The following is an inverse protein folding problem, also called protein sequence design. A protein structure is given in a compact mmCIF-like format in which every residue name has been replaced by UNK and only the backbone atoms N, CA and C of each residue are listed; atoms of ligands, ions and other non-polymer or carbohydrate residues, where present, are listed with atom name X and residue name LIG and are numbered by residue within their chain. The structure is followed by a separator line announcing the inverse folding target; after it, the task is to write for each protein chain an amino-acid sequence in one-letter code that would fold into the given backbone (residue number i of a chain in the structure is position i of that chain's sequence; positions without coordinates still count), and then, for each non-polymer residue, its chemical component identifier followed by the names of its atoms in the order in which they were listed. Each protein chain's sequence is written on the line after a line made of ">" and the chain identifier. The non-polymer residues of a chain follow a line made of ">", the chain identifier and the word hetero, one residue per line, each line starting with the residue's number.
data_IF_284228459660
#
_entry.id   IF_284228459660
#
_cell.length_a   1.000
_cell.length_b   1.000
_cell.length_c   1.000
_cell.angle_alpha   90.00
_cell.angle_beta   90.00
_cell.angle_gamma   90.00
#
_symmetry.space_group_name_H-M   'P 1'
#
loop_
_entity.id
_entity.type
_entity.pdbx_description
1 polymer ?
#
# COMPACT_ATOMS: atom_id res chain seq x y z
N UNK A 1 41.58 -33.37 -24.59
CA UNK A 1 41.11 -32.94 -23.22
C UNK A 1 40.77 -31.18 -23.59
N UNK A 2 38.97 -31.36 -23.48
CA UNK A 2 38.62 -30.90 -22.82
C UNK A 2 38.69 -29.94 -22.08
N UNK A 3 38.11 -28.83 -21.63
CA UNK A 3 36.54 -28.12 -22.00
C UNK A 3 36.27 -26.67 -21.33
N UNK A 4 35.46 -25.99 -21.73
CA UNK A 4 34.65 -25.12 -21.38
C UNK A 4 35.20 -23.60 -20.89
N UNK A 5 34.68 -22.40 -21.00
CA UNK A 5 34.55 -21.37 -20.54
C UNK A 5 33.62 -21.35 -19.36
N UNK A 6 33.37 -20.82 -18.10
CA UNK A 6 32.51 -19.40 -18.30
C UNK A 6 32.79 -18.09 -17.31
N UNK A 7 32.02 -16.97 -17.44
CA UNK A 7 32.19 -15.60 -16.74
C UNK A 7 31.81 -15.19 -15.57
N UNK A 8 32.58 -14.37 -14.79
CA UNK A 8 31.65 -14.37 -13.27
C UNK A 8 31.79 -12.35 -12.86
N UNK A 9 30.28 -12.88 -12.77
CA UNK A 9 30.00 -10.92 -12.01
C UNK A 9 29.59 -11.28 -11.00
N UNK A 10 29.91 -10.12 -10.23
CA UNK A 10 30.11 -9.76 -8.83
C UNK A 10 29.05 -8.69 -8.92
N UNK A 11 27.93 -8.65 -8.36
CA UNK A 11 26.93 -9.62 -7.17
C UNK A 11 26.95 -8.60 -5.89
N UNK A 12 26.61 -7.37 -5.91
CA UNK A 12 25.98 -6.58 -4.95
C UNK A 12 24.65 -7.03 -4.72
N UNK A 13 24.57 -7.74 -4.00
CA UNK A 13 22.74 -8.49 -3.41
C UNK A 13 22.85 -6.98 -2.30
N UNK A 14 21.98 -6.08 -2.22
CA UNK A 14 21.43 -5.53 -1.28
C UNK A 14 20.01 -6.26 -1.05
N UNK A 15 20.21 -6.50 0.25
CA UNK A 15 19.20 -7.54 1.21
C UNK A 15 18.77 -5.89 2.04
N UNK A 16 17.61 -5.88 1.63
CA UNK A 16 16.45 -4.48 2.35
C UNK A 16 15.36 -5.31 3.13
N UNK A 17 15.73 -6.05 4.34
CA UNK A 17 15.27 -6.20 5.57
C UNK A 17 13.42 -5.25 5.19
N UNK A 18 12.69 -5.14 5.06
CA UNK A 18 12.18 -4.18 5.64
C UNK A 18 10.63 -5.65 6.49
N UNK A 19 10.35 -5.45 7.55
CA UNK A 19 9.66 -6.12 8.57
C UNK A 19 8.23 -5.30 8.27
N UNK A 20 7.15 -6.30 7.92
CA UNK A 20 5.39 -5.60 8.05
C UNK A 20 5.54 -6.13 9.22
N UNK A 21 5.54 -5.50 10.49
CA UNK A 21 5.05 -5.57 12.07
C UNK A 21 3.09 -5.74 11.80
N UNK A 22 3.20 -6.81 11.44
CA UNK A 22 1.59 -6.59 11.48
C UNK A 22 0.76 -6.45 13.15
N UNK A 23 0.66 -5.64 13.21
CA UNK A 23 -0.32 -5.38 14.83
C UNK A 23 -1.48 -6.12 14.37
N UNK A 24 -1.70 -7.31 15.20
CA UNK A 24 -3.44 -7.33 15.05
C UNK A 24 -3.71 -7.16 16.53
N UNK A 25 -4.41 -6.10 16.52
CA UNK A 25 -5.44 -5.82 17.22
C UNK A 25 -6.67 -6.46 17.94
N UNK A 26 -6.50 -7.56 19.13
CA UNK A 26 -7.75 -8.14 19.94
C UNK A 26 -8.86 -6.97 19.77
N UNK A 27 -10.14 -7.85 20.15
CA UNK A 27 -11.07 -6.93 20.53
C UNK A 27 -11.47 -7.03 21.54
N UNK A 28 -10.90 -5.61 22.11
CA UNK A 28 -10.76 -5.29 23.86
C UNK A 28 -12.23 -4.65 23.97
N UNK A 29 -13.74 -5.54 24.55
CA UNK A 29 -15.01 -4.92 24.76
C UNK A 29 -14.82 -3.82 25.82
N UNK A 30 -15.38 -3.07 25.74
CA UNK A 30 -15.44 -1.79 26.71
C UNK A 30 -15.55 -2.71 28.31
N UNK A 31 -14.54 -1.90 28.87
CA UNK A 31 -15.01 -2.38 30.58
C UNK A 31 -15.02 -1.18 31.21
N UNK A 32 -16.43 -0.98 31.99
CA UNK A 32 -16.61 0.47 32.70
C UNK A 32 -15.00 1.33 33.10
N UNK A 33 -15.45 2.33 33.48
CA UNK A 33 -14.34 3.02 34.07
C UNK A 33 -14.78 3.64 35.84
N UNK A 34 -13.34 2.79 36.47
CA UNK A 34 -13.53 2.68 38.07
C UNK A 34 -12.24 4.25 38.06
N UNK A 35 -12.60 5.26 38.78
CA UNK A 35 -11.46 6.42 38.60
C UNK A 35 -10.90 6.25 39.84
N UNK A 36 -9.50 5.92 39.80
CA UNK A 36 -8.60 6.46 40.86
C UNK A 36 -7.55 6.95 40.68
N UNK A 37 -7.22 8.26 41.15
CA UNK A 37 -6.96 9.29 41.15
C UNK A 37 -5.63 9.39 40.50
N UNK A 38 -5.36 8.87 39.82
CA UNK A 38 -3.68 9.06 38.79
C UNK A 38 -4.02 10.19 38.13
N UNK A 39 -2.58 11.21 38.01
CA UNK A 39 -2.17 12.16 37.53
C UNK A 39 -2.57 11.66 35.85
N UNK A 40 -3.35 12.23 35.34
CA UNK A 40 -3.64 12.31 34.12
C UNK A 40 -2.94 13.16 33.18
N UNK A 41 -1.81 12.28 32.30
CA UNK A 41 -1.18 12.25 31.30
C UNK A 41 -2.37 13.51 30.20
N UNK A 42 -1.62 14.28 29.86
CA UNK A 42 -1.93 14.70 28.34
C UNK A 42 -2.45 13.61 27.86
N UNK A 43 -3.97 13.75 27.42
CA UNK A 43 -4.04 12.70 26.23
C UNK A 43 -3.36 12.13 25.29
N UNK A 44 -2.99 11.60 25.14
CA UNK A 44 -2.07 11.31 23.91
C UNK A 44 -2.76 11.42 22.74
N UNK A 45 -2.44 12.70 21.79
CA UNK A 45 -3.27 13.11 20.76
C UNK A 45 -3.63 11.43 20.30
N UNK A 46 -4.86 11.75 20.07
CA UNK A 46 -5.69 10.26 19.81
C UNK A 46 -5.44 10.50 18.41
N UNK A 47 -5.99 9.09 17.62
CA UNK A 47 -6.23 8.62 16.65
C UNK A 47 -7.18 9.61 16.02
N UNK A 48 -7.12 10.04 14.58
CA UNK A 48 -7.73 11.10 13.74
C UNK A 48 -7.97 9.87 12.71
N UNK A 49 -9.06 10.18 12.16
CA UNK A 49 -9.42 9.38 10.22
C UNK A 49 -8.77 10.39 9.92
N UNK A 50 -8.21 9.56 8.42
CA UNK A 50 -7.66 10.30 7.13
C UNK A 50 -9.15 10.79 6.99
N UNK A 51 -9.19 12.25 6.41
CA UNK A 51 -10.55 13.21 5.99
C UNK A 51 -10.75 12.25 4.77
N UNK A 52 -12.56 12.48 4.57
CA UNK A 52 -13.16 12.06 3.51
C UNK A 52 -13.31 10.56 3.28
N UNK A 53 -14.01 9.90 2.38
CA UNK A 53 -14.54 8.72 2.51
C UNK A 53 -14.03 7.40 1.04
N UNK A 54 -12.94 7.11 1.52
CA UNK A 54 -12.50 5.66 0.51
C UNK A 54 -13.62 5.41 0.19
N UNK A 55 -14.88 4.77 1.04
CA UNK A 55 -15.50 3.66 0.73
C UNK A 55 -14.52 2.29 0.78
N UNK A 56 -13.43 2.28 1.92
CA UNK A 56 -12.85 1.02 2.14
C UNK A 56 -13.34 -0.15 2.27
N UNK A 57 -12.87 -1.09 1.38
CA UNK A 57 -13.85 -2.51 1.75
C UNK A 57 -12.47 -3.83 2.10
N UNK A 58 -11.08 -3.19 2.44
CA UNK A 58 -10.11 -3.67 2.62
C UNK A 58 -9.23 -2.77 3.87
N UNK A 59 -8.24 -3.63 4.23
CA UNK A 59 -7.07 -2.71 5.12
C UNK A 59 -6.24 -2.26 3.93
N UNK A 60 -5.59 -1.14 4.41
CA UNK A 60 -5.45 0.20 3.86
C UNK A 60 -3.55 -0.38 3.03
N UNK A 61 -3.19 0.43 2.41
CA UNK A 61 -1.28 0.18 1.97
C UNK A 61 -1.40 1.76 1.69
N UNK A 62 0.14 1.56 2.79
CA UNK A 62 0.79 3.14 2.06
C UNK A 62 2.12 3.19 1.92
N UNK A 63 2.50 3.82 0.95
CA UNK A 63 4.20 4.40 0.19
C UNK A 63 4.27 5.78 0.71
N UNK A 64 5.80 5.69 0.76
CA UNK A 64 6.08 7.58 0.64
C UNK A 64 7.27 7.83 -0.75
N UNK A 65 6.66 8.17 -1.62
CA UNK A 65 7.12 8.42 -3.08
C UNK A 65 6.88 10.27 -3.90
N UNK A 66 7.74 10.38 -4.40
CA UNK A 66 7.82 11.89 -4.39
C UNK A 66 7.63 12.64 -3.57
N UNK A 67 8.36 12.32 -2.02
CA UNK A 67 8.04 13.53 -0.99
C UNK A 67 6.85 13.49 -0.42
N UNK A 68 6.10 12.64 -0.48
CA UNK A 68 4.74 13.02 -0.31
C UNK A 68 4.39 10.98 0.22
N UNK A 69 3.51 11.16 1.05
CA UNK A 69 2.85 9.45 1.03
C UNK A 69 1.35 9.07 0.77
N UNK A 70 1.74 8.16 0.08
CA UNK A 70 0.31 7.65 -0.66
C UNK A 70 -0.22 6.61 0.05
N UNK A 71 -1.20 6.51 -0.09
CA UNK A 71 -2.35 5.46 1.09
C UNK A 71 -3.57 5.05 -0.29
N UNK A 72 -3.65 3.86 -0.15
CA UNK A 72 -4.36 3.01 -0.94
C UNK A 72 -5.46 1.93 -0.24
N UNK A 73 -6.39 2.05 -0.42
CA UNK A 73 -7.85 1.17 -0.06
C UNK A 73 -8.11 0.20 -1.41
N UNK A 74 -9.24 -0.77 -1.38
CA UNK A 74 -10.04 -0.91 -2.38
C UNK A 74 -11.59 -0.57 -2.11
N UNK A 75 -11.45 0.34 -2.71
CA UNK A 75 -13.07 1.28 -2.56
C UNK A 75 -14.05 0.36 -3.25
N UNK A 76 -15.54 1.12 -3.62
CA UNK A 76 -16.94 0.18 -3.93
C UNK A 76 -16.21 -0.26 -5.24
N UNK A 77 -16.87 -0.86 -6.25
CA UNK A 77 -17.00 -1.06 -7.24
C UNK A 77 -15.72 -2.08 -8.05
N UNK A 78 -15.54 -2.58 -7.04
CA UNK A 78 -13.50 -3.07 -7.50
C UNK A 78 -12.28 -1.82 -8.03
N UNK A 79 -12.88 -0.91 -7.42
CA UNK A 79 -11.72 0.47 -7.51
C UNK A 79 -10.85 0.19 -6.73
N UNK A 80 -9.38 0.64 -6.92
CA UNK A 80 -8.41 1.54 -5.85
C UNK A 80 -8.59 2.69 -5.67
N UNK A 81 -8.65 3.23 -4.54
CA UNK A 81 -9.17 4.76 -4.09
C UNK A 81 -7.12 4.85 -3.71
N UNK A 82 -7.23 6.26 -3.46
CA UNK A 82 -6.07 7.11 -3.90
C UNK A 82 -5.79 7.99 -2.32
N UNK A 83 -5.62 8.47 -1.56
CA UNK A 83 -5.01 9.86 -0.81
C UNK A 83 -3.52 9.89 -0.89
N UNK A 84 -3.36 11.21 -1.10
CA UNK A 84 -1.63 11.91 -1.11
C UNK A 84 -1.69 12.62 0.26
N UNK A 85 -0.97 12.44 1.51
CA UNK A 85 -0.50 13.05 2.46
C UNK A 85 0.14 13.94 2.12
N UNK A 86 0.63 15.15 1.91
CA UNK A 86 1.82 15.87 1.81
C UNK A 86 2.69 16.36 2.95
N UNK A 87 3.57 15.68 2.94
CA UNK A 87 4.72 15.75 4.16
C UNK A 87 5.37 17.21 4.90
N UNK A 88 4.93 18.26 3.78
CA UNK A 88 5.91 19.40 4.22
C UNK A 88 4.60 20.50 4.23
N UNK A 89 3.66 20.53 3.95
CA UNK A 89 2.38 20.98 4.53
C UNK A 89 1.11 20.35 5.31
N UNK A 90 1.30 19.29 6.01
CA UNK A 90 0.98 18.33 6.55
C UNK A 90 -0.89 18.02 6.28
N UNK A 91 -1.00 18.49 5.33
CA UNK A 91 -2.32 18.07 4.46
C UNK A 91 -2.56 16.61 3.70
N UNK A 92 -3.64 16.13 3.70
CA UNK A 92 -4.31 14.93 2.40
C UNK A 92 -5.40 16.17 1.64
N UNK A 93 -4.75 15.13 0.36
CA UNK A 93 -5.16 15.83 -0.70
C UNK A 93 -6.46 15.52 -1.05
N UNK A 94 -7.30 14.60 -0.28
CA UNK A 94 -8.56 14.09 -0.27
C UNK A 94 -8.79 12.38 -1.75
N UNK A 95 -10.08 11.85 -0.98
CA UNK A 95 -9.29 10.20 -1.90
C UNK A 95 -9.93 10.87 -3.61
N UNK A 96 -8.94 9.83 -4.06
CA UNK A 96 -9.68 9.94 -5.77
C UNK A 96 -9.30 8.28 -5.65
N UNK A 97 -9.80 8.26 -7.06
CA UNK A 97 -10.29 7.03 -7.92
C UNK A 97 -8.59 6.81 -8.40
N UNK A 98 -7.70 5.40 -8.46
CA UNK A 98 -6.64 5.36 -9.08
C UNK A 98 -7.12 5.23 -10.74
N UNK A 99 -6.79 6.30 -12.13
CA UNK A 99 -7.26 5.88 -13.01
C UNK A 99 -7.34 4.50 -14.09
N UNK A 100 -8.15 3.96 -14.12
CA UNK A 100 -8.59 2.97 -15.40
C UNK A 100 -9.44 1.63 -14.41
N UNK A 101 -9.37 0.78 -14.87
CA UNK A 101 -10.19 -0.63 -14.08
C UNK A 101 -9.16 -1.65 -13.51
N UNK A 102 -9.09 -1.71 -12.15
CA UNK A 102 -8.43 -1.96 -11.50
C UNK A 102 -8.93 -3.67 -11.18
N UNK A 103 -10.04 -4.03 -11.27
CA UNK A 103 -10.90 -5.24 -10.82
C UNK A 103 -10.23 -5.95 -9.34
N UNK A 104 -10.28 -4.88 -8.21
CA UNK A 104 -9.17 -5.20 -7.33
C UNK A 104 -10.09 -6.45 -6.81
N UNK A 105 -10.10 -7.53 -6.00
CA UNK A 105 -10.25 -8.44 -5.28
C UNK A 105 -9.50 -9.16 -3.95
N UNK A 106 -8.12 -7.93 -3.83
CA UNK A 106 -8.07 -7.99 -2.42
C UNK A 106 -7.66 -6.35 -2.27
N UNK A 107 -6.53 -6.53 -0.80
CA UNK A 107 -6.27 -4.93 -0.70
C UNK A 107 -5.07 -4.91 -1.72
N UNK A 108 -4.77 -3.64 -1.82
CA UNK A 108 -4.07 -3.20 -2.79
C UNK A 108 -2.24 -3.46 -2.16
N UNK A 109 -1.28 -3.72 -3.10
CA UNK A 109 0.03 -3.47 -2.26
C UNK A 109 0.64 -2.73 -3.51
N UNK A 110 1.24 -2.02 -2.61
CA UNK A 110 2.59 -0.56 -3.31
C UNK A 110 4.01 -0.83 -2.95
N UNK A 111 4.81 -0.50 -3.80
CA UNK A 111 6.15 -0.31 -3.96
C UNK A 111 6.59 0.66 -4.99
N UNK A 112 8.06 0.38 -4.54
CA UNK A 112 9.06 1.31 -5.08
C UNK A 112 10.10 1.28 -6.25
N UNK A 113 10.28 0.65 -7.31
CA UNK A 113 10.88 0.40 -8.68
C UNK A 113 11.39 1.05 -10.07
N UNK A 114 12.52 1.04 -9.95
CA UNK A 114 12.88 1.68 -11.35
C UNK A 114 12.36 3.08 -11.28
N UNK A 115 12.48 4.06 -10.24
CA UNK A 115 11.94 5.41 -10.10
C UNK A 115 10.49 5.25 -10.16
N UNK A 116 9.89 4.65 -10.09
CA UNK A 116 8.29 4.82 -9.53
C UNK A 116 7.59 3.87 -9.11
N UNK A 117 6.75 4.55 -8.50
CA UNK A 117 5.70 3.50 -7.83
C UNK A 117 4.65 2.28 -8.72
N UNK A 118 4.69 0.97 -8.10
CA UNK A 118 4.42 0.00 -8.57
C UNK A 118 2.50 -0.38 -7.56
N UNK A 119 1.92 -0.33 -8.21
CA UNK A 119 0.27 -0.92 -7.08
C UNK A 119 0.20 -2.57 -8.08
N UNK A 120 -0.24 -2.80 -7.15
CA UNK A 120 -0.77 -4.68 -7.08
C UNK A 120 -1.86 -4.89 -6.31
N UNK A 121 -2.47 -5.88 -7.18
CA UNK A 121 -4.43 -6.05 -6.56
C UNK A 121 -4.60 -7.67 -7.25
N UNK A 122 -4.96 -8.49 -6.54
CA UNK A 122 -5.52 -9.65 -6.98
C UNK A 122 -6.85 -9.31 -7.84
N UNK A 123 -6.63 -9.76 -9.29
CA UNK A 123 -8.04 -9.28 -10.52
C UNK A 123 -8.71 -11.26 -10.40
N UNK A 124 -9.38 -11.05 -10.85
CA UNK A 124 -10.08 -12.07 -11.14
C UNK A 124 -10.00 -13.47 -11.58
N UNK A 125 -10.03 -14.48 -11.70
CA UNK A 125 -9.42 -16.05 -12.22
C UNK A 125 -7.54 -16.19 -11.09
N UNK A 126 -7.31 -15.25 -10.16
CA UNK A 126 -6.47 -15.89 -9.25
C UNK A 126 -4.78 -14.82 -10.22
N UNK A 127 -5.17 -13.72 -11.11
CA UNK A 127 -4.33 -12.84 -11.56
C UNK A 127 -3.84 -11.88 -10.73
N UNK A 128 -2.93 -11.52 -11.13
CA UNK A 128 -2.25 -10.03 -10.53
C UNK A 128 -2.64 -8.95 -11.36
N UNK A 129 -3.09 -7.71 -11.01
CA UNK A 129 -2.98 -6.87 -11.89
C UNK A 129 -2.50 -5.70 -11.13
N UNK A 130 -1.83 -4.97 -12.44
CA UNK A 130 -0.93 -3.85 -11.70
C UNK A 130 -0.53 -2.19 -12.50
N UNK A 131 -0.52 -1.10 -12.28
CA UNK A 131 -0.43 -0.22 -12.52
C UNK A 131 0.51 1.07 -11.80
N UNK A 132 1.37 1.31 -12.55
CA UNK A 132 2.45 2.09 -12.47
C UNK A 132 2.32 3.67 -12.20
N UNK A 133 2.81 4.52 -11.05
CA UNK A 133 2.74 6.39 -11.15
C UNK A 133 3.78 6.42 -10.95
N UNK A 134 4.23 7.47 -12.27
CA UNK A 134 4.95 8.04 -12.43
C UNK A 134 4.95 9.84 -11.44
N UNK A 135 5.68 10.04 -10.58
CA UNK A 135 5.74 11.32 -10.24
C UNK A 135 6.04 12.78 -10.91
N UNK A 136 7.29 12.34 -11.44
CA UNK A 136 8.12 13.50 -12.68
C UNK A 136 6.56 14.01 -13.74
N UNK A 137 5.69 13.11 -14.54
CA UNK A 137 5.20 13.42 -15.49
C UNK A 137 3.63 13.73 -15.14
N UNK A 138 3.48 13.30 -13.27
CA UNK A 138 2.24 13.36 -12.44
C UNK A 138 0.99 12.13 -13.33
N UNK A 139 1.59 10.78 -14.14
CA UNK A 139 0.89 10.12 -14.97
C UNK A 139 0.52 8.78 -13.97
N UNK A 140 -0.72 8.24 -14.33
CA UNK A 140 -0.55 6.71 -14.37
C UNK A 140 -0.44 6.07 -15.26
N UNK A 141 0.43 4.92 -15.50
CA UNK A 141 0.64 3.90 -16.95
C UNK A 141 -0.85 3.19 -17.42
N UNK A 142 -1.62 2.90 -16.33
CA UNK A 142 -3.10 2.14 -16.83
C UNK A 142 -2.93 0.99 -16.08
N UNK A 143 -3.48 0.33 -15.89
CA UNK A 143 -3.76 -1.39 -15.20
C UNK A 143 -3.76 -2.23 -16.39
N UNK A 144 -3.00 -3.24 -16.09
CA UNK A 144 -2.43 -4.20 -16.45
C UNK A 144 -2.29 -5.74 -15.94
N UNK A 145 -2.79 -6.80 -16.60
CA UNK A 145 -2.42 -8.79 -15.74
C UNK A 145 -0.94 -8.21 -16.26
N UNK A 146 -0.16 -8.83 -14.63
CA UNK A 146 1.15 -9.27 -15.17
C UNK A 146 1.17 -10.45 -15.62
N UNK A 147 1.90 -11.21 -16.57
CA UNK A 147 2.12 -11.95 -17.13
C UNK A 147 1.89 -13.58 -16.46
N UNK A 148 0.94 -14.33 -17.11
CA UNK A 148 1.29 -15.57 -16.20
C UNK A 148 -0.29 -15.61 -14.88
N UNK A 149 -0.52 -17.20 -14.75
CA UNK A 149 -1.33 -17.14 -13.56
C UNK A 149 -0.78 -17.40 -12.51
N UNK A 150 -0.67 -16.31 -11.37
CA UNK A 150 -0.19 -16.43 -10.14
C UNK A 150 -0.81 -17.41 -9.39
N UNK A 151 -1.92 -18.08 -9.79
CA UNK A 151 -2.84 -18.18 -8.56
C UNK A 151 -3.18 -17.78 -7.11
N UNK A 152 -3.12 -16.41 -7.37
CA UNK A 152 -3.10 -15.45 -6.42
C UNK A 152 -4.11 -15.39 -5.57
N UNK A 153 -4.09 -16.07 -4.41
CA UNK A 153 -5.12 -15.68 -3.11
C UNK A 153 -4.68 -14.66 -1.92
N UNK A 154 -6.17 -13.90 -1.96
CA UNK A 154 -5.92 -13.14 -1.01
C UNK A 154 -5.75 -14.25 0.25
N UNK A 155 -4.85 -13.56 1.48
CA UNK A 155 -5.08 -14.44 3.13
C UNK A 155 -5.92 -13.31 3.91
#
# INVERSE_FOLDING_TARGET
>A
MHLTHPARTLGRLLVSVVGATALVAAPASAAPAQNWGRPQLPPASGWAPVPGDAGARSGPAATVYGGDLHLFARGAGDAVRVDRYNLTTDTWSGWATVPGTAGARSAPAATIYGGDLHLFTQGTGGTVRTNRYNASTNTWAGWTTVPGTAGATSA
#
